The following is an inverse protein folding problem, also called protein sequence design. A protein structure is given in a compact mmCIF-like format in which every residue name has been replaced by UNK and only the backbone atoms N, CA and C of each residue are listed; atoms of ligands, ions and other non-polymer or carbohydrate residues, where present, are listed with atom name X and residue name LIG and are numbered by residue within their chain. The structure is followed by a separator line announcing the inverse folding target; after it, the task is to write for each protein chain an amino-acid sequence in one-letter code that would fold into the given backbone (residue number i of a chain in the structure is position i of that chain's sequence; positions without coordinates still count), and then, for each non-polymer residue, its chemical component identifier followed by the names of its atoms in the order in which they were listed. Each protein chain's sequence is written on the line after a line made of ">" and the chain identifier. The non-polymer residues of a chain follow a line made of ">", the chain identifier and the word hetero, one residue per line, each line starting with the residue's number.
data_IF_422953345630
#
_entry.id   IF_422953345630
#
_cell.length_a   1.000
_cell.length_b   1.000
_cell.length_c   1.000
_cell.angle_alpha   90.00
_cell.angle_beta   90.00
_cell.angle_gamma   90.00
#
_symmetry.space_group_name_H-M   'P 1'
#
loop_
_entity.id
_entity.type
_entity.pdbx_description
1 polymer ?
#
# COMPACT_ATOMS: atom_id res chain seq x y z
N UNK A 1 -8.53 4.51 7.01
CA UNK A 1 -8.27 3.91 6.05
C UNK A 1 -8.47 2.58 6.34
N UNK A 2 -8.83 1.54 5.04
CA UNK A 2 -8.71 0.53 5.12
C UNK A 2 -7.21 -0.07 3.97
N UNK A 3 -7.12 -1.20 3.76
CA UNK A 3 -6.01 -1.52 3.37
C UNK A 3 -6.03 -1.51 1.93
N UNK A 4 -7.97 -2.00 1.25
CA UNK A 4 -8.39 -1.63 0.28
C UNK A 4 -8.24 -0.62 -0.78
N UNK A 5 -8.82 -0.03 0.37
CA UNK A 5 -9.18 1.99 -0.15
C UNK A 5 -7.38 2.40 -0.37
N UNK A 6 -6.56 1.70 0.90
CA UNK A 6 -5.01 2.35 0.15
C UNK A 6 -4.42 1.54 -1.06
N UNK A 7 -5.08 0.38 -1.36
CA UNK A 7 -4.51 -0.04 -3.03
C UNK A 7 -4.74 0.31 -3.89
N UNK A 8 -6.54 0.76 -4.03
CA UNK A 8 -7.07 1.15 -4.81
C UNK A 8 -7.01 2.96 -5.37
N UNK A 9 -6.67 3.76 -4.03
CA UNK A 9 -6.14 5.20 -4.02
C UNK A 9 -5.34 5.75 -3.20
N UNK A 10 -4.06 5.04 -3.54
CA UNK A 10 -3.00 5.26 -2.56
C UNK A 10 -2.73 6.87 -2.70
N UNK A 11 -3.24 7.62 -3.67
CA UNK A 11 -2.31 8.90 -3.43
C UNK A 11 -3.51 9.80 -2.73
N UNK A 12 -4.67 9.49 -2.61
CA UNK A 12 -5.84 10.13 -1.62
C UNK A 12 -5.42 10.00 -0.55
N UNK A 13 -5.48 8.31 0.00
CA UNK A 13 -5.05 7.86 1.24
C UNK A 13 -3.86 8.60 1.96
N UNK A 14 -2.96 8.91 1.26
CA UNK A 14 -1.17 9.41 1.40
C UNK A 14 -1.76 10.46 1.75
N UNK A 15 -2.04 11.69 1.17
CA UNK A 15 -2.35 12.88 1.31
C UNK A 15 -3.30 12.67 2.68
N UNK A 16 -4.47 12.32 2.87
CA UNK A 16 -5.26 11.87 4.07
C UNK A 16 -5.00 12.03 5.55
N UNK A 17 -3.64 10.85 5.22
CA UNK A 17 -2.43 10.60 5.76
C UNK A 17 -1.69 11.95 6.32
N UNK A 18 -1.02 12.36 5.56
CA UNK A 18 -0.57 13.85 5.81
C UNK A 18 -1.43 14.67 6.32
N UNK A 19 -2.52 15.15 6.46
CA UNK A 19 -3.59 15.91 6.96
C UNK A 19 -3.73 15.81 8.57
N UNK A 20 -3.84 14.12 8.63
CA UNK A 20 -3.94 13.97 9.81
C UNK A 20 -2.92 13.93 10.69
N UNK A 21 -1.79 13.79 10.23
CA UNK A 21 -0.17 14.08 10.65
C UNK A 21 0.22 15.73 11.24
N UNK A 22 -0.56 16.13 10.69
CA UNK A 22 -0.29 17.66 10.99
C UNK A 22 0.56 18.32 9.50
N UNK A 23 1.04 17.44 8.71
CA UNK A 23 1.75 17.78 7.78
C UNK A 23 1.31 17.79 6.11
N UNK A 24 0.34 18.67 5.62
CA UNK A 24 -0.61 18.41 4.64
C UNK A 24 0.55 18.78 3.30
N UNK A 25 0.54 17.74 2.63
CA UNK A 25 1.00 18.22 1.22
C UNK A 25 0.87 19.93 0.74
N UNK A 26 1.93 20.49 0.56
CA UNK A 26 1.75 22.11 -0.19
C UNK A 26 1.99 21.65 -2.11
N UNK A 27 1.12 22.64 -2.21
CA UNK A 27 0.64 22.49 -3.96
C UNK A 27 2.30 22.60 -4.54
N UNK A 28 3.28 23.05 -4.30
CA UNK A 28 4.71 22.64 -4.81
C UNK A 28 5.44 21.16 -4.47
N UNK A 29 5.03 20.83 -3.71
CA UNK A 29 5.29 19.45 -3.31
C UNK A 29 4.67 18.21 -4.30
N UNK A 30 3.26 18.94 -4.69
CA UNK A 30 2.82 17.66 -5.42
C UNK A 30 2.95 17.97 -6.76
N UNK A 31 2.97 19.07 -7.26
CA UNK A 31 3.41 19.67 -8.78
C UNK A 31 4.94 18.95 -9.05
N UNK A 32 5.50 19.10 -7.83
CA UNK A 32 6.81 18.33 -8.23
C UNK A 32 6.92 16.62 -8.29
N UNK A 33 5.98 16.23 -7.87
CA UNK A 33 5.75 14.59 -8.20
C UNK A 33 6.25 14.09 -6.64
N UNK A 34 6.27 14.55 -5.28
CA UNK A 34 6.97 14.42 -3.93
C UNK A 34 5.89 13.31 -3.40
N UNK A 35 4.31 13.56 -4.04
CA UNK A 35 3.48 11.90 -3.35
C UNK A 35 3.85 10.69 -4.45
N UNK A 36 3.84 10.85 -5.56
CA UNK A 36 4.54 9.87 -6.38
C UNK A 36 5.73 9.05 -6.00
N UNK A 37 6.32 10.19 -5.40
CA UNK A 37 7.89 9.45 -4.81
C UNK A 37 7.92 8.98 -3.78
N UNK A 38 7.24 8.77 -3.09
CA UNK A 38 6.74 8.39 -1.54
C UNK A 38 6.53 7.75 -1.47
N UNK A 39 4.97 7.32 -2.69
CA UNK A 39 4.07 6.14 -3.09
C UNK A 39 5.09 4.96 -3.92
N UNK A 40 6.41 5.30 -4.76
CA UNK A 40 7.09 4.81 -5.13
C UNK A 40 8.15 3.99 -4.37
N UNK A 41 8.85 4.81 -3.30
CA UNK A 41 10.11 4.36 -1.88
C UNK A 41 9.30 3.84 -0.91
N UNK A 42 7.95 3.27 -1.00
CA UNK A 42 7.18 2.80 -0.25
C UNK A 42 6.07 1.67 -1.07
N UNK A 43 6.18 1.38 -1.78
CA UNK A 43 5.85 0.54 -2.70
C UNK A 43 5.93 -0.77 -2.49
N UNK A 44 5.35 -2.23 -2.13
CA UNK A 44 5.81 -3.71 -2.04
C UNK A 44 6.59 -3.81 -2.52
N UNK A 45 6.57 -3.52 -3.77
CA UNK A 45 8.28 -3.98 -4.69
C UNK A 45 8.89 -3.04 -4.31
N UNK A 46 9.34 -1.94 -4.25
CA UNK A 46 10.84 -1.37 -3.80
C UNK A 46 11.11 -1.88 -2.15
N UNK A 47 10.03 -1.74 -1.22
CA UNK A 47 10.48 -2.32 -0.12
C UNK A 47 10.90 -3.82 0.00
N UNK A 48 10.38 -4.99 -1.05
CA UNK A 48 10.22 -6.19 -1.05
C UNK A 48 11.80 -6.09 -1.54
N UNK A 49 12.64 -5.50 -2.28
CA UNK A 49 13.63 -5.63 -3.30
C UNK A 49 14.87 -5.55 -2.36
N UNK A 50 14.63 -4.68 -1.17
CA UNK A 50 15.54 -3.96 -0.03
C UNK A 50 16.50 -5.44 0.08
N UNK A 51 17.56 -5.52 0.30
CA UNK A 51 18.32 -6.24 1.15
C UNK A 51 17.91 -7.40 2.40
N UNK A 52 18.00 -5.85 3.47
CA UNK A 52 17.71 -6.46 4.71
C UNK A 52 16.21 -6.95 4.84
N UNK A 53 15.00 -6.80 4.22
CA UNK A 53 14.07 -7.32 3.76
C UNK A 53 13.74 -8.62 3.69
N UNK A 54 14.56 -9.20 2.78
CA UNK A 54 14.91 -10.64 2.33
C UNK A 54 15.45 -11.31 3.25
N UNK A 55 15.49 -11.08 4.58
CA UNK A 55 15.50 -12.12 5.62
C UNK A 55 14.16 -12.10 6.14
N UNK A 56 12.93 -11.20 5.80
CA UNK A 56 11.95 -10.76 5.94
C UNK A 56 10.78 -11.40 5.04
N UNK A 57 11.01 -12.71 4.19
CA UNK A 57 10.29 -12.98 2.97
C UNK A 57 9.14 -13.50 3.28
N UNK A 58 8.89 -13.64 4.42
CA UNK A 58 7.28 -13.80 5.03
C UNK A 58 6.22 -12.43 4.71
N UNK A 59 7.13 -11.14 5.39
CA UNK A 59 6.31 -9.95 5.41
C UNK A 59 6.00 -9.91 4.15
N UNK A 60 6.62 -10.03 3.36
CA UNK A 60 6.37 -9.36 1.49
C UNK A 60 5.90 -10.56 0.66
N UNK A 61 4.89 -11.27 0.18
CA UNK A 61 3.90 -12.18 0.10
C UNK A 61 3.91 -11.45 -1.53
N UNK A 62 2.00 -11.57 -2.12
CA UNK A 62 1.31 -10.88 -3.20
C UNK A 62 1.17 -9.40 -2.76
N UNK A 63 0.86 -9.06 -1.78
CA UNK A 63 0.25 -7.90 -1.27
C UNK A 63 -0.78 -7.70 -2.10
N UNK A 64 -2.06 -8.04 -2.31
CA UNK A 64 -2.91 -8.01 -3.65
C UNK A 64 -4.00 -8.29 -2.91
N UNK A 65 -5.20 -7.64 -3.06
CA UNK A 65 -6.76 -7.61 -2.42
C UNK A 65 -6.99 -8.81 -3.41
N UNK A 66 -8.08 -9.78 -2.44
CA UNK A 66 -8.78 -10.33 -3.28
C UNK A 66 -7.83 -11.86 -3.53
N UNK A 67 -6.74 -12.19 -3.35
CA UNK A 67 -6.23 -13.31 -3.45
C UNK A 67 -6.54 -14.45 -2.74
N UNK A 68 -7.10 -14.01 -1.67
CA UNK A 68 -8.02 -15.21 -0.80
C UNK A 68 -8.86 -16.27 -1.75
N UNK A 69 -9.12 -15.79 -3.20
CA UNK A 69 -10.37 -16.34 -3.58
C UNK A 69 -9.40 -17.69 -4.38
N UNK A 70 -7.90 -17.70 -4.51
CA UNK A 70 -7.02 -18.54 -5.31
C UNK A 70 -6.81 -19.56 -4.26
N UNK A 71 -7.11 -19.31 -2.48
CA UNK A 71 -7.13 -20.30 -1.47
C UNK A 71 -8.40 -20.63 -0.94
N UNK A 72 -9.78 -20.02 -1.04
CA UNK A 72 -10.77 -20.45 -0.20
C UNK A 72 -11.43 -21.40 -1.52
N UNK A 73 -12.15 -22.44 -0.92
CA UNK A 73 -13.28 -23.04 -1.84
C UNK A 73 -14.18 -22.48 -1.40
N UNK A 74 -15.51 -22.09 -2.52
CA UNK A 74 -17.01 -21.54 -2.23
C UNK A 74 -17.78 -21.60 -1.08
N UNK A 75 -17.73 -22.98 -0.47
CA UNK A 75 -18.13 -23.48 0.84
C UNK A 75 -17.07 -22.35 2.03
N UNK A 76 -16.09 -22.33 2.07
CA UNK A 76 -15.07 -21.64 2.26
C UNK A 76 -15.72 -19.92 3.07
N UNK A 77 -15.73 -19.43 1.70
CA UNK A 77 -15.84 -18.41 1.29
C UNK A 77 -17.06 -17.44 2.24
N UNK A 78 -18.58 -19.10 1.86
CA UNK A 78 -19.45 -18.44 2.14
C UNK A 78 -19.81 -18.71 3.84
N UNK A 79 -18.84 -19.01 4.63
CA UNK A 79 -18.52 -18.56 6.02
C UNK A 79 -18.67 -17.96 6.45
N UNK A 80 -17.31 -16.59 5.89
CA UNK A 80 -16.31 -15.47 6.34
C UNK A 80 -17.76 -14.52 6.13
#
# INVERSE_FOLDING_TARGET
>A
MKYEEMKEEPCVQLKRLAEFLGCPFSEEEEESGGVDKILELCSLRSLSDVAINKILELCFRKGEVGDSKNHLTPKMEMRI
#
